data_IF_953451284989
#
_entry.id   IF_953451284989
#
_cell.length_a   1.000
_cell.length_b   1.000
_cell.length_c   1.000
_cell.angle_alpha   90.00
_cell.angle_beta   90.00
_cell.angle_gamma   90.00
#
_symmetry.space_group_name_H-M   'P 1'
#
loop_
_entity.id
_entity.type
_entity.pdbx_description
1 polymer ?
#
# COMPACT_ATOMS: atom_id res chain seq x y z
N UNK A 1 18.95 17.00 -12.31
CA UNK A 1 18.89 17.24 -10.46
C UNK A 1 18.96 16.18 -9.62
N UNK A 2 19.86 16.02 -9.09
CA UNK A 2 20.13 14.59 -8.13
C UNK A 2 19.47 14.44 -7.07
N UNK A 3 18.91 13.03 -6.88
CA UNK A 3 17.93 12.63 -5.85
C UNK A 3 18.08 13.26 -4.75
N UNK A 4 19.35 13.27 -3.59
CA UNK A 4 19.39 13.77 -2.66
C UNK A 4 18.90 15.05 -2.30
N UNK A 5 18.65 16.10 -3.38
CA UNK A 5 18.18 17.57 -3.73
C UNK A 5 16.61 17.54 -3.66
N UNK A 6 16.39 16.48 -4.79
CA UNK A 6 14.90 16.30 -4.72
C UNK A 6 13.90 15.96 -3.26
N UNK A 7 14.77 14.90 -2.94
CA UNK A 7 14.05 13.96 -1.69
C UNK A 7 14.05 15.37 -0.46
N UNK A 8 15.50 16.21 -0.57
CA UNK A 8 15.00 17.51 0.58
C UNK A 8 14.08 18.52 0.16
N UNK A 9 13.92 18.86 -1.32
CA UNK A 9 13.14 19.98 -1.15
C UNK A 9 11.83 19.40 -1.27
N UNK A 10 11.21 18.01 -1.22
CA UNK A 10 10.12 17.29 -1.31
C UNK A 10 9.82 17.17 0.38
N UNK A 11 10.80 16.87 1.38
CA UNK A 11 10.41 16.65 2.46
C UNK A 11 9.89 17.69 3.05
N UNK A 12 10.97 19.19 2.65
CA UNK A 12 10.91 20.15 3.28
C UNK A 12 9.58 21.21 2.86
N UNK A 13 8.83 20.58 1.34
CA UNK A 13 7.51 21.33 1.03
C UNK A 13 6.54 20.65 1.82
N UNK A 14 6.29 19.27 2.44
CA UNK A 14 5.57 18.24 2.73
C UNK A 14 5.64 18.65 4.03
N UNK A 15 6.41 18.95 5.08
CA UNK A 15 6.66 19.45 6.13
C UNK A 15 6.41 20.84 6.69
N UNK A 16 6.61 21.96 5.78
CA UNK A 16 5.85 23.28 5.62
C UNK A 16 4.45 23.21 5.64
N UNK A 17 3.67 21.80 5.07
CA UNK A 17 2.28 21.70 5.20
C UNK A 17 2.02 20.93 6.29
N UNK A 18 2.43 20.56 7.53
CA UNK A 18 2.42 19.51 8.40
C UNK A 18 1.95 18.22 8.22
N UNK A 19 2.87 17.60 7.32
CA UNK A 19 3.18 16.16 7.00
C UNK A 19 3.91 15.43 7.96
N UNK A 20 3.30 15.37 8.91
CA UNK A 20 4.58 14.53 10.49
C UNK A 20 5.72 13.53 9.30
N UNK A 21 5.20 12.89 8.37
CA UNK A 21 6.16 11.76 7.93
C UNK A 21 6.84 12.15 6.65
N UNK A 22 7.02 13.48 6.66
CA UNK A 22 7.61 14.10 4.97
C UNK A 22 8.80 13.69 4.37
N UNK A 23 9.93 13.18 5.22
CA UNK A 23 11.15 12.62 4.63
C UNK A 23 10.32 11.01 4.04
N UNK A 24 10.02 10.34 4.93
CA UNK A 24 9.35 9.11 4.79
C UNK A 24 8.74 9.43 3.08
N UNK A 25 7.76 10.08 3.18
CA UNK A 25 6.94 10.05 2.27
C UNK A 25 7.89 10.89 0.67
N UNK A 26 8.30 11.70 0.79
CA UNK A 26 9.28 11.68 0.25
C UNK A 26 9.95 11.24 -1.01
N UNK A 27 10.70 10.23 0.09
CA UNK A 27 11.48 9.25 -0.03
C UNK A 27 10.39 8.22 -1.17
N UNK A 28 9.26 7.56 -0.90
CA UNK A 28 8.49 6.78 -1.49
C UNK A 28 8.20 7.08 -2.63
N UNK A 29 7.46 8.50 -2.31
CA UNK A 29 7.47 8.91 -4.02
C UNK A 29 8.04 9.20 -4.77
N UNK A 30 9.62 9.23 -4.63
CA UNK A 30 10.43 9.37 -5.53
C UNK A 30 10.60 8.05 -5.91
N UNK A 31 10.70 6.89 -5.03
CA UNK A 31 11.18 5.53 -5.30
C UNK A 31 10.27 4.69 -6.09
N UNK A 32 9.00 5.17 -6.14
CA UNK A 32 7.75 4.70 -6.76
C UNK A 32 8.01 5.09 -8.10
N UNK A 33 8.15 6.12 -8.70
CA UNK A 33 8.77 7.04 -9.91
C UNK A 33 9.63 6.29 -10.43
N UNK A 34 10.78 6.22 -9.46
CA UNK A 34 11.78 5.61 -10.18
C UNK A 34 11.88 3.91 -10.04
N UNK A 35 10.54 3.25 -9.94
CA UNK A 35 10.46 1.73 -9.92
C UNK A 35 11.48 1.14 -9.19
N UNK A 36 12.09 1.67 -8.46
CA UNK A 36 13.32 1.24 -7.59
C UNK A 36 12.42 1.25 -5.85
N UNK A 37 13.31 0.11 -5.27
CA UNK A 37 13.39 0.16 -3.61
C UNK A 37 13.69 1.53 -2.74
N UNK A 38 13.22 1.99 -1.69
CA UNK A 38 13.64 2.82 -1.02
C UNK A 38 14.80 2.83 -0.93
N UNK A 39 15.39 1.71 -0.47
CA UNK A 39 16.69 1.02 0.20
C UNK A 39 17.53 1.28 -1.12
N UNK A 40 17.16 1.07 -2.05
CA UNK A 40 18.27 1.44 -3.21
C UNK A 40 18.25 2.95 -3.88
N UNK A 41 17.03 3.75 -3.46
CA UNK A 41 17.12 5.19 -3.62
C UNK A 41 18.05 5.63 -3.08
N UNK A 42 18.32 5.38 -1.88
CA UNK A 42 19.25 6.16 -0.67
C UNK A 42 20.37 5.45 -0.68
N UNK A 43 20.83 4.51 -1.29
CA UNK A 43 22.36 4.24 -1.66
C UNK A 43 22.68 4.98 -2.61
N UNK A 44 22.47 5.71 -3.93
CA UNK A 44 22.69 6.64 -4.77
C UNK A 44 22.23 7.81 -4.98
N UNK A 45 22.45 8.52 -3.95
CA UNK A 45 21.70 9.92 -3.63
C UNK A 45 22.09 11.03 -4.98
N UNK A 46 23.14 10.87 -5.34
CA UNK A 46 24.07 11.26 -6.73
C UNK A 46 23.74 11.10 -7.59
N UNK A 47 22.79 9.99 -7.75
CA UNK A 47 21.98 9.83 -9.22
C UNK A 47 21.41 11.09 -9.78
N UNK A 48 22.07 11.28 -11.23
CA UNK A 48 20.64 12.23 -11.81
C UNK A 48 19.39 11.84 -12.26
N UNK A 49 18.35 12.90 -12.03
CA UNK A 49 17.22 12.29 -12.06
C UNK A 49 16.32 13.54 -13.84
N UNK A 50 15.54 12.48 -14.84
CA UNK A 50 15.09 13.19 -15.88
C UNK A 50 14.35 14.13 -15.44
N UNK A 51 14.16 15.13 -16.04
CA UNK A 51 13.09 16.24 -16.12
C UNK A 51 11.57 15.66 -16.36
N UNK A 52 11.32 14.77 -17.03
CA UNK A 52 9.83 14.16 -16.79
C UNK A 52 9.92 13.51 -15.22
N UNK A 53 10.37 12.72 -14.31
CA UNK A 53 10.51 12.17 -13.04
C UNK A 53 10.72 13.44 -12.29
N UNK A 54 11.03 14.41 -12.25
CA UNK A 54 11.00 15.69 -11.51
C UNK A 54 9.77 16.39 -11.51
N UNK A 55 9.34 16.50 -12.35
CA UNK A 55 7.34 16.76 -12.71
C UNK A 55 6.76 16.48 -12.34
N UNK A 56 7.09 14.80 -12.60
CA UNK A 56 5.87 14.01 -11.68
C UNK A 56 6.07 13.92 -10.52
N UNK A 57 7.02 13.76 -9.87
CA UNK A 57 7.46 14.54 -8.79
C UNK A 57 6.73 15.21 -7.82
N UNK A 58 7.11 16.57 -8.67
CA UNK A 58 6.38 17.53 -7.93
C UNK A 58 4.99 17.45 -7.65
N UNK A 59 4.16 16.93 -8.65
CA UNK A 59 2.91 16.70 -8.73
C UNK A 59 2.21 15.70 -7.77
N UNK A 60 3.17 14.35 -7.51
CA UNK A 60 2.96 13.49 -6.08
C UNK A 60 3.06 14.49 -4.63
N UNK A 61 4.34 15.03 -4.94
CA UNK A 61 4.53 16.14 -3.07
C UNK A 61 3.49 17.07 -3.01
N UNK A 62 2.60 17.72 -4.26
CA UNK A 62 1.53 18.54 -4.15
C UNK A 62 0.08 17.86 -3.31
N UNK A 63 -0.25 16.84 -4.99
CA UNK A 63 -0.94 16.01 -3.85
C UNK A 63 -0.85 15.56 -2.18
N UNK A 64 0.11 15.22 -1.99
CA UNK A 64 0.77 14.66 -0.54
C UNK A 64 0.63 16.16 0.22
N UNK A 65 0.85 16.97 -0.02
CA UNK A 65 0.47 18.02 0.76
C UNK A 65 -0.57 18.65 1.03
N UNK A 66 -1.85 18.36 -0.12
CA UNK A 66 -2.88 18.29 0.13
C UNK A 66 -3.57 17.10 1.20
N UNK A 67 -2.76 16.45 1.91
CA UNK A 67 -3.82 15.81 2.61
C UNK A 67 -3.75 14.47 2.06
N UNK A 68 -4.12 14.01 0.83
CA UNK A 68 -4.09 12.79 0.25
C UNK A 68 -3.19 11.43 0.97
N UNK A 69 -3.79 10.34 1.07
CA UNK A 69 -2.87 9.56 1.93
C UNK A 69 -1.86 9.04 0.89
N UNK A 70 -0.92 8.60 1.79
CA UNK A 70 0.42 8.33 0.68
C UNK A 70 -0.04 6.76 -0.42
N UNK A 71 -0.60 6.05 0.75
CA UNK A 71 -1.30 4.63 -0.08
C UNK A 71 -1.83 5.11 -1.23
N UNK A 72 -2.91 5.90 -0.93
CA UNK A 72 -3.60 6.27 -2.15
C UNK A 72 -3.02 6.86 -3.52
N UNK A 73 -2.34 7.68 -2.89
CA UNK A 73 -1.06 7.99 -4.44
C UNK A 73 -0.06 6.65 -4.48
N UNK A 74 0.28 6.14 -4.18
CA UNK A 74 1.23 4.94 -4.20
C UNK A 74 0.04 4.02 -5.25
N UNK A 75 -0.90 3.93 -4.53
CA UNK A 75 -1.85 2.81 -5.01
C UNK A 75 -2.06 1.15 -4.35
N UNK A 76 -0.79 1.28 -3.38
CA UNK A 76 -0.78 0.12 -2.48
C UNK A 76 -0.84 0.40 -1.20
N UNK A 77 -0.84 -0.64 -0.32
CA UNK A 77 -0.55 -0.77 1.67
C UNK A 77 -0.06 -1.87 1.43
N UNK A 78 1.31 -2.23 2.17
CA UNK A 78 1.55 -3.67 2.48
C UNK A 78 0.81 -3.79 4.15
N UNK A 79 0.38 -4.77 3.92
CA UNK A 79 -0.64 -5.65 5.00
C UNK A 79 -0.13 -7.46 4.93
N UNK A 80 0.53 -8.12 6.00
CA UNK A 80 0.82 -9.20 6.02
C UNK A 80 2.10 -9.65 5.04
N UNK A 81 2.76 -8.23 5.17
CA UNK A 81 4.03 -8.61 4.38
C UNK A 81 3.70 -8.82 2.54
N UNK A 82 2.66 -8.96 2.45
CA UNK A 82 2.03 -8.89 0.83
C UNK A 82 1.28 -7.16 1.00
N UNK A 83 1.55 -6.99 -0.55
CA UNK A 83 1.69 -5.62 -1.24
C UNK A 83 0.09 -6.09 -1.85
N UNK A 84 -1.14 -4.89 -1.33
CA UNK A 84 -2.38 -4.83 -1.44
C UNK A 84 -2.59 -3.51 -2.56
N UNK A 85 -3.12 -3.54 -3.30
CA UNK A 85 -3.79 -2.69 -3.84
C UNK A 85 -5.23 -2.09 -3.17
N UNK A 86 -4.99 -0.28 -3.15
CA UNK A 86 -5.94 0.28 -2.55
C UNK A 86 -6.20 1.81 -3.34
N UNK A 87 -7.43 1.91 -3.27
CA UNK A 87 -8.00 3.05 -4.17
C UNK A 87 -8.58 3.95 -3.26
N UNK A 88 -9.83 4.90 -3.57
CA UNK A 88 -10.89 5.87 -2.77
C UNK A 88 -11.92 4.95 -2.47
N UNK A 89 -11.99 3.98 -2.75
CA UNK A 89 -13.25 3.04 -3.12
C UNK A 89 -12.91 1.82 -1.97
N UNK A 90 -11.87 1.79 -0.65
CA UNK A 90 -11.59 0.69 -0.16
C UNK A 90 -11.11 1.51 0.90
N UNK A 91 -11.24 1.37 2.01
CA UNK A 91 -10.18 1.52 3.04
C UNK A 91 -8.82 0.95 2.93
N UNK A 92 -7.65 2.20 3.40
CA UNK A 92 -6.38 1.86 3.80
C UNK A 92 -6.35 0.36 4.84
N UNK A 93 -5.70 -0.72 4.38
CA UNK A 93 -5.90 -1.72 5.66
C UNK A 93 -4.75 -1.01 6.88
N UNK A 94 -4.99 -0.92 7.89
CA UNK A 94 -4.71 -0.80 9.32
C UNK A 94 -3.60 -1.84 9.52
N UNK A 95 -2.23 -1.30 10.07
CA UNK A 95 -1.74 -2.79 10.88
C UNK A 95 -2.73 -3.09 12.23
N UNK A 96 -3.41 -2.77 13.20
CA UNK A 96 -3.50 -3.16 13.93
C UNK A 96 -4.81 -4.38 13.65
N UNK A 97 -5.16 -4.19 12.34
CA UNK A 97 -5.90 -5.08 11.91
C UNK A 97 -5.34 -6.40 11.59
N UNK A 98 -3.91 -6.87 11.20
CA UNK A 98 -3.17 -7.82 11.72
C UNK A 98 -3.11 -9.00 12.54
N UNK A 99 -3.60 -8.34 13.85
CA UNK A 99 -4.13 -9.18 15.15
C UNK A 99 -5.17 -9.55 14.91
N UNK A 100 -6.23 -9.09 14.43
CA UNK A 100 -7.62 -10.19 13.96
C UNK A 100 -7.07 -11.02 12.81
N UNK A 101 -6.43 -11.13 11.90
CA UNK A 101 -5.44 -12.28 10.99
C UNK A 101 -5.01 -13.12 11.53
N UNK A 102 -4.09 -12.73 12.41
CA UNK A 102 -3.36 -13.73 13.30
C UNK A 102 -4.23 -14.41 14.32
N UNK A 103 -4.81 -14.02 14.57
CA UNK A 103 -5.98 -14.89 16.20
C UNK A 103 -6.85 -15.82 15.24
N UNK A 104 -6.79 -15.67 14.01
CA UNK A 104 -7.82 -16.46 12.70
C UNK A 104 -6.85 -17.54 12.37
N UNK A 105 -5.49 -17.07 11.85
CA UNK A 105 -4.70 -17.68 11.55
C UNK A 105 -4.84 -19.00 12.89
N UNK A 106 -4.25 -18.61 13.92
CA UNK A 106 -3.65 -19.29 15.43
C UNK A 106 -4.60 -20.52 15.68
N UNK A 107 -6.36 -19.99 15.62
CA UNK A 107 -7.41 -20.40 16.40
C UNK A 107 -7.60 -21.98 15.49
N UNK A 108 -7.51 -21.74 14.13
CA UNK A 108 -8.06 -22.35 12.57
C UNK A 108 -6.44 -22.98 12.19
N UNK A 109 -5.55 -23.02 12.65
CA UNK A 109 -3.91 -23.62 12.25
C UNK A 109 -4.38 -24.77 11.99
N UNK A 110 -3.99 -26.04 10.90
CA UNK A 110 -4.47 -27.29 10.27
C UNK A 110 -5.65 -27.90 10.20
N UNK A 111 -6.87 -26.82 10.22
CA UNK A 111 -8.00 -26.95 9.87
C UNK A 111 -8.68 -26.27 8.30
N UNK A 112 -9.23 -27.12 7.90
CA UNK A 112 -9.46 -26.42 6.47
C UNK A 112 -11.28 -25.84 6.72
N UNK A 113 -11.05 -24.53 6.58
CA UNK A 113 -12.37 -24.02 6.73
C UNK A 113 -13.05 -23.05 6.01
N UNK A 114 -13.76 -22.17 5.70
CA UNK A 114 -14.70 -21.76 4.87
C UNK A 114 -15.47 -20.68 5.42
N UNK A 115 -14.72 -19.10 5.56
CA UNK A 115 -14.31 -18.01 6.07
C UNK A 115 -15.63 -17.21 4.95
N UNK A 116 -16.26 -16.36 5.65
CA UNK A 116 -17.26 -15.10 5.30
C UNK A 116 -16.70 -13.99 5.77
N UNK A 117 -16.03 -13.33 4.41
CA UNK A 117 -15.83 -11.76 5.36
C UNK A 117 -16.53 -10.35 4.92
N UNK A 118 -17.34 -10.32 5.37
CA UNK A 118 -18.92 -9.30 5.49
C UNK A 118 -17.82 -7.36 5.52
N UNK A 119 -17.73 -6.98 4.53
CA UNK A 119 -17.20 -5.41 4.00
C UNK A 119 -15.78 -5.91 3.68
N UNK A 120 -15.48 -6.41 2.92
CA UNK A 120 -14.10 -7.47 3.16
C UNK A 120 -13.27 -5.87 2.28
N UNK A 121 -13.93 -4.75 1.82
CA UNK A 121 -12.92 -4.00 1.01
C UNK A 121 -12.08 -4.16 0.06
N UNK A 122 -10.57 -4.12 0.85
CA UNK A 122 -9.42 -4.62 0.06
C UNK A 122 -9.38 -6.01 -0.22
N UNK A 123 -10.00 -7.13 0.23
CA UNK A 123 -9.74 -8.08 0.74
C UNK A 123 -8.44 -8.39 1.32
N UNK A 124 -7.90 -8.12 2.21
CA UNK A 124 -6.77 -7.87 3.24
C UNK A 124 -6.89 -8.99 3.98
N UNK A 125 -7.90 -9.17 4.87
CA UNK A 125 -7.77 -9.55 5.55
C UNK A 125 -8.22 -11.81 5.66
N UNK A 126 -9.08 -11.67 4.62
CA UNK A 126 -9.50 -12.67 3.84
C UNK A 126 -8.83 -13.52 3.19
N UNK A 127 -7.51 -12.46 2.32
CA UNK A 127 -6.63 -13.14 1.58
C UNK A 127 -5.85 -13.32 2.48
N UNK A 128 -5.09 -12.73 2.95
CA UNK A 128 -4.32 -13.35 4.46
C UNK A 128 -4.17 -14.46 4.83
N UNK A 129 -5.79 -14.40 5.47
CA UNK A 129 -5.86 -15.38 6.11
C UNK A 129 -5.35 -16.99 5.56
N UNK A 130 -6.18 -16.64 4.30
CA UNK A 130 -6.54 -17.83 3.24
C UNK A 130 -5.14 -18.03 2.67
N UNK A 131 -3.63 -17.28 2.70
CA UNK A 131 -2.68 -17.67 1.82
C UNK A 131 -1.81 -18.10 3.23
N UNK A 132 -2.13 -18.34 4.58
CA UNK A 132 -1.55 -19.14 5.47
C UNK A 132 -2.48 -20.47 5.23
N UNK A 133 -4.07 -20.37 5.40
CA UNK A 133 -4.47 -21.67 5.61
C UNK A 133 -4.89 -22.30 4.42
N UNK A 134 -3.92 -23.35 4.30
CA UNK A 134 -3.79 -24.41 3.10
C UNK A 134 -5.18 -25.30 2.97
N UNK A 135 -5.54 -25.17 1.81
CA UNK A 135 -6.86 -25.88 1.25
C UNK A 135 -8.38 -25.09 2.19
N UNK A 136 -8.26 -24.15 2.48
CA UNK A 136 -9.44 -23.47 2.84
C UNK A 136 -10.20 -22.23 1.82
N UNK A 137 -10.96 -22.36 2.01
CA UNK A 137 -11.93 -21.03 0.87
C UNK A 137 -12.59 -20.15 1.76
N UNK A 138 -12.81 -19.08 0.92
CA UNK A 138 -13.58 -18.00 1.45
C UNK A 138 -14.34 -17.29 0.42
N UNK A 139 -15.51 -16.73 1.22
CA UNK A 139 -16.19 -15.26 0.18
C UNK A 139 -16.11 -14.18 0.80
N UNK A 140 -15.63 -12.73 0.04
CA UNK A 140 -15.34 -11.70 0.64
C UNK A 140 -16.68 -11.32 0.35
N UNK A 141 -17.88 -10.50 0.99
CA UNK A 141 -19.02 -9.10 0.04
C UNK A 141 -17.97 -7.99 0.74
N UNK A 142 -18.85 -7.25 -0.08
CA UNK A 142 -18.86 -5.51 0.15
C UNK A 142 -20.51 -4.97 -0.08
N UNK A 143 -20.76 -3.91 0.26
CA UNK A 143 -21.86 -2.80 -0.36
C UNK A 143 -21.57 -2.41 -1.60
N UNK A 144 -19.99 -1.57 -1.47
CA UNK A 144 -19.54 -1.17 -2.42
C UNK A 144 -19.25 -2.25 -3.77
N UNK A 145 -20.09 -2.05 -4.89
CA UNK A 145 -18.82 -3.36 -5.96
C UNK A 145 -17.78 -2.66 -6.08
N UNK A 146 -17.14 -1.58 -6.27
CA UNK A 146 -15.71 -0.99 -6.39
C UNK A 146 -15.31 -1.44 -5.42
N UNK A 147 -15.20 -1.69 -4.42
CA UNK A 147 -14.63 -2.56 -3.30
C UNK A 147 -14.42 -4.22 -3.93
N UNK A 148 -15.28 -4.56 -4.26
CA UNK A 148 -15.50 -6.28 -4.54
C UNK A 148 -14.05 -6.48 -5.93
N UNK A 149 -14.47 -4.97 -6.66
CA UNK A 149 -13.37 -5.22 -8.21
C UNK A 149 -12.27 -5.22 -7.37
N UNK A 150 -12.09 -4.01 -6.30
CA UNK A 150 -10.28 -4.10 -5.54
C UNK A 150 -9.94 -5.23 -4.87
N UNK A 151 -11.01 -6.01 -3.98
CA UNK A 151 -10.56 -7.41 -3.51
C UNK A 151 -10.08 -8.30 -4.22
N UNK A 152 -11.03 -8.17 -6.17
CA UNK A 152 -10.92 -8.93 -6.89
C UNK A 152 -9.85 -9.23 -7.22
N UNK A 153 -9.01 -7.61 -7.86
CA UNK A 153 -8.01 -7.80 -8.62
C UNK A 153 -6.63 -7.96 -7.58
N UNK A 154 -6.85 -8.06 -5.84
CA UNK A 154 -6.03 -8.46 -5.12
C UNK A 154 -6.02 -9.85 -4.97
N UNK A 155 -7.28 -10.71 -4.97
CA UNK A 155 -6.86 -12.15 -4.99
C UNK A 155 -6.18 -12.60 -6.27
N UNK A 156 -6.19 -12.12 -7.20
CA UNK A 156 -5.45 -12.38 -8.73
C UNK A 156 -4.13 -11.96 -8.38
N UNK A 157 -3.77 -10.69 -8.01
CA UNK A 157 -2.38 -10.88 -7.69
C UNK A 157 -1.91 -12.32 -6.64
N UNK A 158 -2.30 -12.04 -5.57
CA UNK A 158 -2.16 -12.96 -4.83
C UNK A 158 -2.48 -14.62 -5.01
N UNK A 159 -2.66 -15.17 -6.23
CA UNK A 159 -3.05 -16.50 -6.55
C UNK A 159 -4.67 -17.25 -5.89
N UNK A 160 -5.19 -16.19 -5.33
CA UNK A 160 -6.31 -17.08 -4.35
C UNK A 160 -7.68 -16.41 -4.79
N UNK A 161 -7.84 -16.84 -6.00
CA UNK A 161 -8.74 -16.62 -6.96
C UNK A 161 -9.99 -17.68 -7.21
#
# INVERSE_FOLDING_TARGET
>A
MQVLKLISQGSEHLRNNGVRSHQLDSELLLSSLLKSQRESLLVDLNKEVSKEIIENYRNLIIRRSNKEPIAYILKKKEFWSKDFIVNRDTLIPRPETELLSQSVIDIFKNKKIFMLDIGTGTGCILLSVLGELNCSRGLGIDISKKAIDVASANSKIHNLS
#
